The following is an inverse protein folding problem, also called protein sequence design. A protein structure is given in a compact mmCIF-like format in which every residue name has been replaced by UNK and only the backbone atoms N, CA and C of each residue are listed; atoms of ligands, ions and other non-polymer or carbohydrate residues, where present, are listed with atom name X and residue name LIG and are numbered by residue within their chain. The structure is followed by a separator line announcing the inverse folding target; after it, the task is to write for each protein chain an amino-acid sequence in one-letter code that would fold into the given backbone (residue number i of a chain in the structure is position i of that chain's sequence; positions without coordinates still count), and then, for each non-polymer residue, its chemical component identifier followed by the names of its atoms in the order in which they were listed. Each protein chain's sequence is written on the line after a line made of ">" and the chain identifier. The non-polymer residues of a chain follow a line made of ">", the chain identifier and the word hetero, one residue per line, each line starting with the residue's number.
data_IF_988150988505
#
_entry.id   IF_988150988505
#
_cell.length_a   1.000
_cell.length_b   1.000
_cell.length_c   1.000
_cell.angle_alpha   90.00
_cell.angle_beta   90.00
_cell.angle_gamma   90.00
#
_symmetry.space_group_name_H-M   'P 1'
#
loop_
_entity.id
_entity.type
_entity.pdbx_description
1 polymer ?
#
# COMPACT_ATOMS: atom_id res chain seq x y z
N UNK A 1 -4.08 -2.99 4.14
CA UNK A 1 -3.62 -1.53 4.56
C UNK A 1 -4.68 -1.01 5.60
N UNK A 2 -4.62 -0.90 6.27
CA UNK A 2 -5.38 -0.65 7.19
C UNK A 2 -5.64 -0.62 9.04
N UNK A 3 -5.90 0.31 9.71
CA UNK A 3 -6.41 -0.21 11.16
C UNK A 3 -7.20 -0.98 11.69
N UNK A 4 -6.94 -1.74 12.46
CA UNK A 4 -7.72 -2.83 12.92
C UNK A 4 -8.72 -1.78 13.69
N UNK A 5 -10.25 -2.07 12.93
CA UNK A 5 -10.98 -1.74 14.25
C UNK A 5 -12.33 -2.36 13.71
N UNK A 6 -13.88 -1.91 14.28
CA UNK A 6 -14.96 -2.29 13.31
C UNK A 6 -16.18 -2.08 14.14
N UNK A 7 -17.79 -2.31 14.22
CA UNK A 7 -18.47 -1.39 14.19
C UNK A 7 -18.57 -1.32 16.27
N UNK A 8 -18.31 -1.73 17.21
CA UNK A 8 -18.43 -1.91 17.97
C UNK A 8 -16.99 -0.95 18.77
N UNK A 9 -16.14 -0.50 18.35
CA UNK A 9 -15.45 0.42 18.75
C UNK A 9 -15.25 2.02 17.52
N UNK A 10 -16.06 2.17 16.80
CA UNK A 10 -16.45 3.04 15.63
C UNK A 10 -16.64 4.43 17.03
N UNK A 11 -15.96 5.00 16.00
CA UNK A 11 -16.69 6.59 16.44
C UNK A 11 -16.31 7.77 15.06
N UNK A 12 -17.15 8.67 15.04
CA UNK A 12 -17.06 9.58 14.26
C UNK A 12 -16.28 10.09 14.48
N UNK A 13 -15.30 11.11 13.80
CA UNK A 13 -14.43 11.91 14.15
C UNK A 13 -14.79 12.91 13.08
N UNK A 14 -15.19 14.95 13.92
CA UNK A 14 -15.42 15.88 13.14
C UNK A 14 -13.72 16.11 13.11
N UNK A 15 -12.58 15.84 13.31
CA UNK A 15 -11.55 16.30 12.88
C UNK A 15 -11.26 17.27 11.38
N UNK A 16 -11.10 18.21 11.63
CA UNK A 16 -10.64 19.29 10.19
C UNK A 16 -10.16 18.60 9.25
N UNK A 17 -9.42 17.52 9.11
CA UNK A 17 -8.92 17.03 7.81
C UNK A 17 -8.97 16.03 7.62
N UNK A 18 -10.16 15.28 8.05
CA UNK A 18 -10.93 14.14 7.57
C UNK A 18 -12.56 14.17 7.55
N UNK A 19 -12.95 15.28 8.06
CA UNK A 19 -14.28 15.50 8.44
C UNK A 19 -14.96 15.92 6.93
N UNK A 20 -15.96 15.64 6.43
CA UNK A 20 -16.40 16.18 5.02
C UNK A 20 -15.12 15.70 3.60
N UNK A 21 -14.36 14.58 3.82
CA UNK A 21 -13.90 14.19 2.73
C UNK A 21 -14.02 12.65 2.56
N UNK A 22 -14.61 12.82 1.53
CA UNK A 22 -15.05 11.25 1.10
C UNK A 22 -13.95 10.03 0.96
N UNK A 23 -12.77 10.51 0.08
CA UNK A 23 -11.68 10.10 -0.10
C UNK A 23 -10.31 10.36 0.74
N UNK A 24 -10.55 10.93 2.19
CA UNK A 24 -9.32 11.19 3.14
C UNK A 24 -8.91 9.71 3.41
N UNK A 25 -9.05 8.40 3.46
CA UNK A 25 -8.66 7.46 3.58
C UNK A 25 -7.83 6.82 2.38
N UNK A 26 -8.15 7.12 0.85
CA UNK A 26 -7.52 6.75 0.00
C UNK A 26 -6.67 7.57 -0.11
N UNK A 27 -6.62 8.87 0.15
CA UNK A 27 -5.52 10.12 0.23
C UNK A 27 -4.27 10.05 1.05
N UNK A 28 -4.69 9.47 2.24
CA UNK A 28 -3.67 9.45 3.26
C UNK A 28 -3.25 8.47 3.67
N UNK A 29 -3.70 7.44 3.17
CA UNK A 29 -3.12 5.85 3.28
C UNK A 29 -2.86 4.98 2.02
N UNK A 30 -3.37 5.30 1.44
CA UNK A 30 -3.29 4.19 -0.08
C UNK A 30 -1.52 4.25 -0.65
N UNK A 31 -0.96 5.83 -0.37
CA UNK A 31 0.58 6.06 -0.73
C UNK A 31 1.35 4.73 -0.36
N UNK A 32 1.22 4.54 0.80
CA UNK A 32 1.66 3.36 1.59
C UNK A 32 1.98 2.35 0.84
N UNK A 33 0.69 1.46 0.62
CA UNK A 33 1.07 0.67 -0.15
C UNK A 33 1.10 0.65 -1.98
N UNK A 34 0.46 1.83 -2.10
CA UNK A 34 1.13 2.06 -3.63
C UNK A 34 2.31 1.72 -3.97
N UNK A 35 3.25 2.68 -3.30
CA UNK A 35 4.58 2.40 -3.33
C UNK A 35 5.69 1.47 -2.79
N UNK A 36 4.68 0.25 -1.75
CA UNK A 36 5.57 -1.32 -1.91
C UNK A 36 5.85 -1.83 -2.83
N UNK A 37 4.31 -2.08 -3.58
CA UNK A 37 3.78 -2.68 -4.55
C UNK A 37 4.71 -2.18 -5.53
N UNK A 38 4.84 -0.75 -6.17
CA UNK A 38 5.39 -0.65 -7.23
C UNK A 38 7.08 -0.49 -6.77
N UNK A 39 7.48 -0.68 -5.84
CA UNK A 39 9.17 -1.21 -5.16
C UNK A 39 9.26 -2.68 -5.66
N UNK A 40 8.25 -3.36 -5.75
CA UNK A 40 8.70 -4.92 -6.07
C UNK A 40 8.20 -4.97 -7.26
N UNK A 41 6.90 -4.83 -8.02
CA UNK A 41 6.45 -4.89 -9.09
C UNK A 41 6.59 -4.09 -10.54
N UNK A 42 7.53 -2.74 -9.69
CA UNK A 42 7.53 -1.86 -11.19
C UNK A 42 6.17 -1.00 -11.41
N UNK A 43 6.23 -0.23 -12.42
CA UNK A 43 4.98 0.90 -12.32
C UNK A 43 3.80 0.51 -13.18
N UNK A 44 2.80 0.82 -12.76
CA UNK A 44 1.37 0.18 -12.69
C UNK A 44 0.93 1.27 -13.97
N UNK A 45 0.12 0.10 -14.68
CA UNK A 45 -0.45 0.34 -16.00
C UNK A 45 -1.54 0.82 -16.09
N UNK A 46 -2.35 -0.04 -15.02
CA UNK A 46 -3.81 -0.21 -15.22
C UNK A 46 -4.83 -0.02 -13.72
N UNK A 47 -5.28 0.34 -13.68
CA UNK A 47 -5.74 0.50 -12.13
C UNK A 47 -7.71 -0.04 -12.47
N UNK A 48 -8.28 -0.78 -11.36
CA UNK A 48 -9.69 -0.75 -11.72
C UNK A 48 -10.23 -0.81 -10.01
N UNK A 49 -10.95 -0.39 -9.17
CA UNK A 49 -11.14 -0.20 -8.20
C UNK A 49 -13.04 -0.28 -7.83
N UNK A 50 -13.24 -0.94 -7.11
CA UNK A 50 -14.70 -0.71 -6.09
C UNK A 50 -14.51 -0.43 -4.82
N UNK A 51 -14.71 0.61 -4.56
CA UNK A 51 -14.50 0.81 -3.15
C UNK A 51 -16.03 1.30 -2.78
N UNK A 52 -16.19 1.46 -1.35
CA UNK A 52 -17.37 1.82 -0.54
C UNK A 52 -17.20 2.15 1.14
N UNK A 53 -18.17 2.51 1.75
CA UNK A 53 -18.53 2.35 3.28
C UNK A 53 -19.68 1.30 4.14
N UNK A 54 -18.48 1.07 4.96
CA UNK A 54 -19.68 0.16 6.07
C UNK A 54 -20.76 0.80 6.39
N UNK A 55 -21.91 -0.30 6.70
CA UNK A 55 -23.07 0.35 6.95
C UNK A 55 -22.81 1.48 8.67
N UNK A 56 -22.28 0.84 9.20
CA UNK A 56 -22.29 2.19 10.49
C UNK A 56 -21.62 3.20 10.48
N UNK A 57 -21.19 3.49 9.31
CA UNK A 57 -20.40 4.56 8.81
C UNK A 57 -21.38 5.23 7.97
N UNK A 58 -22.36 4.69 7.00
CA UNK A 58 -23.27 5.34 6.25
C UNK A 58 -24.22 5.98 7.48
N UNK A 59 -24.84 4.98 8.45
CA UNK A 59 -25.95 5.61 9.59
C UNK A 59 -25.13 6.67 10.44
N UNK A 60 -24.08 7.32 11.23
CA UNK A 60 -23.20 8.16 11.40
C UNK A 60 -22.67 9.77 10.88
N UNK A 61 -23.63 9.35 9.35
CA UNK A 61 -23.28 10.24 7.98
C UNK A 61 -21.68 10.66 8.25
N UNK A 62 -21.22 9.42 8.14
CA UNK A 62 -19.65 9.75 7.54
C UNK A 62 -19.26 9.23 6.16
N UNK A 63 -19.05 10.28 5.66
CA UNK A 63 -18.79 10.89 3.95
C UNK A 63 -17.20 9.40 3.48
N UNK A 64 -16.65 9.44 4.58
CA UNK A 64 -15.74 8.56 4.12
C UNK A 64 -15.86 7.26 3.46
N UNK A 65 -15.35 7.28 2.02
CA UNK A 65 -15.06 6.21 1.71
C UNK A 65 -14.19 5.29 1.84
N UNK A 66 -14.60 4.08 2.73
CA UNK A 66 -13.11 3.70 4.36
C UNK A 66 -12.74 2.01 3.30
N UNK A 67 -13.41 1.34 2.61
CA UNK A 67 -13.22 0.20 1.67
C UNK A 67 -12.42 0.15 0.44
N UNK A 68 -11.93 -0.61 0.35
CA UNK A 68 -10.99 -0.40 -1.02
C UNK A 68 -10.96 -1.47 -1.67
N UNK A 69 -11.15 -2.25 -2.54
CA UNK A 69 -10.85 -3.50 -3.59
C UNK A 69 -10.10 -2.88 -4.46
N UNK A 70 -8.97 -2.79 -4.86
CA UNK A 70 -8.28 -2.36 -5.97
C UNK A 70 -7.66 -3.05 -6.73
N UNK A 71 -7.75 -3.60 -8.02
CA UNK A 71 -7.06 -4.21 -9.12
C UNK A 71 -6.01 -3.82 -9.59
N UNK A 72 -4.60 -4.05 -10.32
CA UNK A 72 -3.86 -3.76 -10.54
C UNK A 72 -2.76 -4.44 -11.41
N UNK A 73 -2.15 -3.62 -12.83
CA UNK A 73 -1.43 -4.36 -13.46
C UNK A 73 -0.23 -3.80 -13.79
N UNK A 74 0.74 -4.47 -13.66
CA UNK A 74 2.16 -3.90 -13.83
C UNK A 74 2.69 -3.76 -15.12
N UNK A 75 3.82 -2.91 -15.51
CA UNK A 75 4.85 -2.96 -16.51
C UNK A 75 5.36 -4.28 -17.21
N UNK A 76 5.52 -4.95 -15.99
CA UNK A 76 6.23 -6.33 -16.03
C UNK A 76 5.33 -7.72 -16.34
N UNK A 77 3.92 -7.14 -16.51
CA UNK A 77 3.23 -8.18 -16.42
C UNK A 77 2.41 -8.59 -15.08
N UNK A 78 3.38 -8.40 -14.13
CA UNK A 78 3.11 -8.43 -12.48
C UNK A 78 1.48 -8.07 -12.63
N UNK A 79 0.31 -9.35 -11.55
CA UNK A 79 -0.57 -8.44 -11.51
C UNK A 79 -0.99 -8.60 -9.95
N UNK A 80 -1.81 -7.48 -9.40
CA UNK A 80 -2.08 -7.06 -8.05
C UNK A 80 -3.26 -7.07 -7.74
N UNK A 81 -3.81 -7.32 -6.00
CA UNK A 81 -4.71 -7.16 -5.76
C UNK A 81 -4.70 -5.99 -4.43
N UNK A 82 -5.00 -4.79 -4.06
CA UNK A 82 -5.34 -4.08 -3.04
C UNK A 82 -6.17 -4.44 -1.94
N UNK A 83 -6.38 -4.71 -1.23
CA UNK A 83 -7.55 -4.61 -0.23
C UNK A 83 -6.81 -3.89 1.20
N UNK A 84 -7.85 -2.27 1.09
CA UNK A 84 -7.80 -1.58 1.55
C UNK A 84 -8.79 -1.55 2.72
N UNK A 85 -8.65 -0.89 4.23
CA UNK A 85 -9.85 -0.46 5.30
C UNK A 85 -9.19 0.49 6.10
N UNK A 86 -10.47 1.28 6.78
CA UNK A 86 -9.92 2.35 7.54
C UNK A 86 -10.35 2.11 8.76
N UNK A 87 -10.28 1.04 9.58
CA UNK A 87 -10.68 1.13 11.22
C UNK A 87 -12.15 0.43 11.01
N UNK A 88 -12.13 -0.27 10.12
CA UNK A 88 -13.69 -1.12 9.45
C UNK A 88 -13.68 -2.29 10.05
N UNK A 89 -12.73 -3.44 9.93
CA UNK A 89 -12.45 -4.53 10.22
C UNK A 89 -11.12 -4.63 10.91
N UNK A 90 -11.01 -6.18 11.53
CA UNK A 90 -9.71 -6.31 11.78
C UNK A 90 -8.84 -7.07 10.88
N UNK A 91 -7.72 -7.10 10.64
CA UNK A 91 -6.52 -7.90 10.03
C UNK A 91 -6.23 -8.90 10.52
N UNK A 92 -5.61 -9.84 9.93
CA UNK A 92 -5.29 -10.75 10.41
C UNK A 92 -3.81 -10.94 10.93
N UNK A 93 -2.60 -9.79 9.96
CA UNK A 93 -1.45 -9.89 9.33
C UNK A 93 -1.00 -8.50 10.19
N UNK A 94 -1.95 -8.15 10.89
CA UNK A 94 -1.53 -6.88 11.68
C UNK A 94 -2.00 -5.78 11.07
N UNK A 95 -1.99 -4.09 11.79
CA UNK A 95 -2.91 -3.24 11.88
C UNK A 95 -2.13 -2.13 10.58
N UNK A 96 -1.05 -2.43 9.90
CA UNK A 96 -0.37 -1.58 9.05
C UNK A 96 -0.80 -1.49 7.73
N UNK A 97 0.55 -2.38 7.21
CA UNK A 97 0.18 -2.92 5.77
C UNK A 97 1.03 -4.03 6.06
N UNK A 98 0.77 -5.40 4.87
CA UNK A 98 1.60 -6.59 4.53
C UNK A 98 1.13 -7.03 2.87
N UNK A 99 2.30 -7.41 2.51
CA UNK A 99 2.24 -7.69 1.00
C UNK A 99 2.49 -8.80 1.21
N UNK A 100 1.94 -9.61 0.46
CA UNK A 100 2.32 -11.11 0.08
C UNK A 100 3.00 -10.60 -1.99
N UNK A 101 4.17 -11.53 -1.99
CA UNK A 101 4.55 -11.37 -3.80
C UNK A 101 4.89 -12.81 -3.73
N UNK A 102 4.01 -13.25 -4.78
CA UNK A 102 4.22 -14.46 -5.06
C UNK A 102 5.64 -14.84 -6.82
N UNK A 103 6.27 -15.63 -6.58
CA UNK A 103 7.13 -15.71 -7.90
C UNK A 103 7.30 -17.14 -8.06
N UNK A 104 7.45 -17.31 -9.87
CA UNK A 104 8.32 -18.87 -9.82
C UNK A 104 8.81 -19.40 -8.73
N UNK A 105 10.06 -19.26 -8.51
CA UNK A 105 10.82 -19.79 -7.30
C UNK A 105 10.28 -19.72 -5.96
N UNK A 106 9.21 -19.03 -5.57
CA UNK A 106 8.59 -18.91 -4.10
C UNK A 106 7.93 -17.67 -3.87
N UNK A 107 7.66 -17.65 -2.79
CA UNK A 107 6.68 -16.38 -2.45
C UNK A 107 7.29 -15.52 -0.87
N UNK A 108 7.09 -14.94 -0.94
CA UNK A 108 7.47 -13.84 0.19
C UNK A 108 6.03 -12.90 0.87
N UNK A 109 5.85 -13.13 2.44
CA UNK A 109 5.07 -12.05 2.58
C UNK A 109 5.81 -11.11 3.76
N UNK A 110 5.41 -9.97 3.43
CA UNK A 110 5.92 -9.01 4.50
C UNK A 110 5.17 -8.56 5.68
N UNK A 111 4.74 -9.08 6.74
CA UNK A 111 3.73 -8.82 7.27
C UNK A 111 3.78 -7.38 8.71
N UNK A 112 2.48 -6.64 8.83
CA UNK A 112 2.57 -5.66 9.88
C UNK A 112 3.82 -4.49 9.76
N UNK A 113 4.28 -3.36 8.35
CA UNK A 113 5.26 -3.03 7.93
C UNK A 113 6.55 -3.68 8.02
N UNK A 114 7.22 -3.37 9.34
CA UNK A 114 8.52 -4.29 9.14
C UNK A 114 8.85 -5.92 9.86
N UNK A 115 7.72 -6.17 10.81
CA UNK A 115 7.62 -6.99 11.81
C UNK A 115 8.40 -8.00 11.69
N UNK A 116 7.58 -9.29 10.49
CA UNK A 116 8.40 -10.07 10.05
C UNK A 116 8.20 -10.06 8.33
N UNK A 117 9.19 -11.20 7.63
CA UNK A 117 8.88 -11.65 6.90
C UNK A 117 8.96 -13.21 6.55
N UNK A 118 8.11 -13.64 5.85
CA UNK A 118 7.73 -15.48 6.23
C UNK A 118 7.85 -15.73 4.64
N UNK A 119 8.60 -16.07 4.43
CA UNK A 119 9.52 -17.04 2.72
C UNK A 119 9.13 -18.87 2.59
N UNK A 120 8.08 -18.57 1.97
CA UNK A 120 7.59 -20.23 0.91
C UNK A 120 8.41 -20.12 -0.15
N UNK A 121 9.10 -21.19 -0.21
CA UNK A 121 10.33 -22.06 -1.39
C UNK A 121 9.43 -22.40 -2.16
N UNK A 122 9.32 -22.42 -3.36
CA UNK A 122 8.91 -23.39 -4.69
C UNK A 122 8.98 -24.63 -4.22
N UNK A 123 7.70 -25.68 -4.30
CA UNK A 123 8.43 -27.23 -4.28
C UNK A 123 9.21 -27.71 -5.27
N UNK A 124 9.77 -28.14 -4.86
CA UNK A 124 11.08 -28.77 -5.13
C UNK A 124 12.34 -28.08 -5.59
N UNK A 125 12.48 -26.61 -4.61
CA UNK A 125 13.60 -25.55 -5.07
C UNK A 125 14.57 -26.60 -3.74
N UNK A 126 16.20 -25.96 -3.85
CA UNK A 126 16.85 -26.91 -3.01
C UNK A 126 16.97 -26.31 -1.87
N UNK A 127 16.50 -25.00 -1.47
CA UNK A 127 15.78 -24.92 -0.13
C UNK A 127 14.50 -24.93 0.65
N UNK A 128 13.35 -26.01 -0.39
CA UNK A 128 12.40 -26.30 0.12
C UNK A 128 12.41 -27.62 1.27
N UNK A 129 12.17 -27.32 2.19
CA UNK A 129 12.17 -28.01 3.30
C UNK A 129 10.33 -28.25 3.91
N UNK A 130 9.58 -27.95 2.95
CA UNK A 130 8.19 -27.98 3.49
C UNK A 130 7.49 -27.04 4.42
N UNK A 131 8.53 -25.94 4.99
CA UNK A 131 8.14 -25.23 5.94
C UNK A 131 8.77 -24.08 5.36
N UNK A 132 8.15 -22.65 5.94
CA UNK A 132 7.97 -21.29 5.28
C UNK A 132 9.72 -20.93 6.20
N UNK A 133 10.22 -20.11 5.75
CA UNK A 133 11.82 -19.47 6.64
C UNK A 133 10.77 -18.18 7.07
N UNK A 134 10.62 -17.81 8.39
CA UNK A 134 10.43 -16.77 9.34
C UNK A 134 11.69 -15.84 9.74
N UNK A 135 11.23 -14.96 9.14
CA UNK A 135 12.74 -13.71 9.84
C UNK A 135 12.11 -12.71 10.50
N UNK A 136 12.36 -12.34 11.52
CA UNK A 136 12.06 -11.50 12.56
C UNK A 136 13.03 -10.30 12.38
N UNK A 137 11.83 -9.00 12.65
CA UNK A 137 12.97 -8.10 12.62
C UNK A 137 13.24 -7.55 14.13
N UNK A 138 12.50 -7.76 14.97
CA UNK A 138 12.67 -7.77 16.42
C UNK A 138 12.23 -6.09 16.71
N UNK A 139 11.25 -5.58 15.51
CA UNK A 139 10.91 -3.99 15.42
C UNK A 139 9.23 -3.98 15.28
N UNK A 140 8.18 -3.73 16.20
CA UNK A 140 6.73 -3.67 16.07
C UNK A 140 6.46 -2.63 16.11
N UNK A 141 6.56 -1.54 16.68
CA UNK A 141 6.72 -0.21 16.71
C UNK A 141 7.31 0.63 15.08
N UNK A 142 6.01 1.15 14.58
CA UNK A 142 5.74 1.94 13.27
C UNK A 142 6.20 3.19 13.54
N UNK A 143 6.46 3.86 14.64
CA UNK A 143 7.77 4.70 14.79
C UNK A 143 8.93 4.69 14.87
N UNK A 144 9.19 3.39 14.79
CA UNK A 144 10.62 2.95 14.53
C UNK A 144 11.28 2.83 12.97
N UNK A 145 10.35 3.02 11.97
CA UNK A 145 10.65 3.51 10.23
C UNK A 145 10.85 4.77 10.37
N UNK A 146 10.85 5.67 11.33
CA UNK A 146 11.08 6.65 11.29
C UNK A 146 12.43 7.56 10.98
N UNK A 147 13.45 6.66 12.15
CA UNK A 147 14.44 7.12 12.19
C UNK A 147 15.65 6.33 10.74
N UNK A 148 14.85 5.23 10.58
CA UNK A 148 15.57 4.16 9.35
C UNK A 148 15.57 4.47 7.96
N UNK A 149 14.49 5.25 7.79
CA UNK A 149 13.98 6.06 6.90
C UNK A 149 14.57 7.26 6.96
N UNK A 150 14.90 8.24 7.40
CA UNK A 150 15.85 9.33 7.75
C UNK A 150 17.08 9.32 7.67
N UNK A 151 17.90 7.98 8.08
CA UNK A 151 18.76 7.79 7.82
C UNK A 151 19.53 6.88 6.39
N UNK A 152 18.46 6.66 5.58
CA UNK A 152 18.72 5.83 4.45
C UNK A 152 18.19 7.18 3.32
N UNK A 153 18.16 8.08 3.84
CA UNK A 153 17.69 9.88 3.06
C UNK A 153 19.33 10.36 3.24
N UNK A 154 19.78 9.95 4.69
CA UNK A 154 21.43 10.89 4.66
C UNK A 154 22.39 10.42 4.19
N UNK A 155 22.47 8.88 3.54
CA UNK A 155 23.18 7.74 3.24
C UNK A 155 23.23 8.39 1.67
N UNK A 156 21.92 8.33 0.76
CA UNK A 156 21.89 8.68 -0.34
C UNK A 156 22.31 10.52 -0.33
N UNK A 157 22.34 10.97 0.20
CA UNK A 157 23.20 12.51 0.23
C UNK A 157 24.86 12.25 0.23
N UNK A 158 24.71 11.75 1.22
CA UNK A 158 26.46 11.14 1.56
C UNK A 158 27.07 10.46 0.34
N UNK A 159 26.18 9.78 -0.32
CA UNK A 159 26.78 9.09 -1.26
C UNK A 159 26.74 9.58 -2.63
N UNK A 160 26.19 11.32 -2.43
CA UNK A 160 25.86 11.57 -4.18
C UNK A 160 24.74 10.73 -5.12
N UNK A 161 24.01 10.00 -4.26
CA UNK A 161 23.05 9.57 -5.21
C UNK A 161 22.23 10.52 -6.41
N UNK A 162 22.53 10.51 -7.59
CA UNK A 162 21.17 11.44 -8.03
C UNK A 162 19.99 11.49 -7.52
N UNK A 163 19.14 12.63 -8.30
CA UNK A 163 17.62 13.19 -7.27
C UNK A 163 16.94 12.09 -7.98
N UNK A 164 16.70 11.58 -9.12
CA UNK A 164 15.82 11.02 -9.37
C UNK A 164 16.19 8.76 -9.24
N UNK A 165 17.41 8.94 -8.63
CA UNK A 165 17.37 7.56 -8.01
C UNK A 165 17.91 7.47 -6.44
N UNK A 166 17.23 9.07 -5.79
CA UNK A 166 16.97 9.15 -4.25
C UNK A 166 15.94 7.82 -4.16
N UNK A 167 16.07 6.74 -2.78
CA UNK A 167 14.79 6.04 -2.18
C UNK A 167 14.11 7.24 -2.07
N UNK A 168 12.43 7.00 -2.45
CA UNK A 168 11.56 7.21 -1.88
C UNK A 168 11.13 8.61 -2.63
N UNK A 169 11.92 8.78 -3.89
CA UNK A 169 11.92 10.25 -4.63
C UNK A 169 10.54 10.98 -4.77
N UNK A 170 10.84 12.39 -5.17
CA UNK A 170 9.37 12.97 -5.78
C UNK A 170 8.90 12.09 -7.11
N UNK A 171 9.74 11.66 -7.76
CA UNK A 171 8.80 10.57 -9.06
C UNK A 171 8.51 9.57 -8.20
N UNK A 172 8.24 9.19 -7.13
CA UNK A 172 7.90 7.55 -6.39
C UNK A 172 6.89 8.32 -6.01
N UNK A 173 7.08 9.09 -5.38
CA UNK A 173 5.60 9.58 -4.24
C UNK A 173 4.62 10.42 -5.86
N UNK A 174 5.01 10.93 -7.02
CA UNK A 174 3.98 11.03 -8.10
C UNK A 174 3.84 10.37 -8.74
N UNK A 175 4.20 8.81 -8.61
CA UNK A 175 3.49 7.65 -9.25
C UNK A 175 2.11 7.20 -8.45
N UNK A 176 2.70 6.92 -6.73
CA UNK A 176 1.42 6.60 -5.75
C UNK A 176 0.23 7.18 -6.13
N UNK A 177 0.45 8.63 -6.48
CA UNK A 177 -0.37 10.16 -6.24
C UNK A 177 -1.00 9.74 -7.62
N UNK A 178 -0.56 9.58 -8.41
CA UNK A 178 -1.04 9.04 -9.71
C UNK A 178 -2.24 8.13 -9.77
N UNK A 179 -1.56 6.73 -9.29
CA UNK A 179 -2.24 5.46 -8.67
C UNK A 179 -3.63 6.37 -8.06
N UNK A 180 -3.47 6.72 -7.44
CA UNK A 180 -4.63 6.89 -5.90
C UNK A 180 -5.76 7.81 -6.55
N UNK A 181 -5.08 9.28 -7.87
CA UNK A 181 -6.28 9.42 -8.43
C UNK A 181 -6.85 8.30 -9.81
N UNK A 182 -6.43 7.67 -9.94
CA UNK A 182 -6.85 6.52 -11.08
C UNK A 182 -7.63 5.91 -10.42
N UNK A 183 -7.54 5.21 -8.71
CA UNK A 183 -8.43 4.69 -8.33
C UNK A 183 -9.86 5.56 -7.80
N UNK A 184 -9.16 6.52 -7.21
CA UNK A 184 -10.55 7.69 -7.34
C UNK A 184 -11.59 7.62 -8.71
N UNK A 185 -11.09 7.72 -9.65
CA UNK A 185 -11.79 7.94 -10.98
C UNK A 185 -12.02 6.81 -11.39
N UNK A 186 -11.69 5.59 -11.17
CA UNK A 186 -12.54 4.10 -11.03
C UNK A 186 -13.35 3.88 -10.78
N UNK A 187 -13.60 4.14 -9.88
CA UNK A 187 -14.57 4.35 -8.47
C UNK A 187 -15.81 5.23 -8.81
N UNK A 188 -15.53 6.23 -8.91
CA UNK A 188 -16.98 7.49 -9.29
C UNK A 188 -17.23 7.27 -10.56
N UNK A 189 -16.52 6.04 -12.11
CA UNK A 189 -17.14 5.85 -12.92
C UNK A 189 -17.87 4.50 -12.99
N UNK A 190 -17.98 3.30 -12.18
CA UNK A 190 -18.42 2.63 -11.56
C UNK A 190 -17.26 1.25 -11.91
N UNK A 191 -16.26 1.31 -11.75
CA UNK A 191 -15.20 0.55 -11.78
C UNK A 191 -14.79 0.11 -13.44
N UNK A 192 -14.73 1.36 -13.94
CA UNK A 192 -14.04 1.28 -15.46
C UNK A 192 -12.37 0.77 -15.05
N UNK A 193 -11.96 0.37 -16.00
CA UNK A 193 -10.43 0.35 -16.41
C UNK A 193 -9.44 2.02 -16.48
N UNK A 194 -9.28 2.27 -15.80
CA UNK A 194 -7.79 3.62 -15.72
C UNK A 194 -6.96 3.50 -16.02
N UNK A 195 -6.09 4.15 -16.63
CA UNK A 195 -4.53 4.53 -16.74
C UNK A 195 -4.15 5.47 -16.26
N UNK A 196 -3.56 5.36 -14.87
CA UNK A 196 -2.49 6.32 -14.36
C UNK A 196 -1.99 7.30 -15.88
N UNK A 197 -2.15 8.46 -14.78
CA UNK A 197 -1.63 9.80 -15.87
C UNK A 197 0.13 9.58 -16.25
N UNK A 198 0.78 9.55 -17.24
CA UNK A 198 2.45 9.09 -17.71
C UNK A 198 2.64 10.26 -16.74
N UNK A 199 3.80 9.36 -16.13
CA UNK A 199 4.97 10.44 -15.24
C UNK A 199 6.24 11.29 -16.37
N UNK A 200 5.99 12.66 -15.67
CA UNK A 200 6.88 13.22 -16.54
C UNK A 200 8.30 12.87 -17.01
N UNK A 201 8.64 13.47 -18.12
CA UNK A 201 9.93 12.93 -18.51
C UNK A 201 11.06 13.65 -17.65
N UNK A 202 12.42 12.88 -17.15
CA UNK A 202 13.11 12.99 -16.45
C UNK A 202 14.30 14.24 -17.22
N UNK A 203 14.44 15.29 -16.98
CA UNK A 203 14.95 16.25 -17.86
C UNK A 203 16.74 15.99 -17.03
N UNK A 204 17.89 15.71 -17.35
CA UNK A 204 18.63 15.21 -16.22
C UNK A 204 19.55 17.27 -16.45
#
# INVERSE_FOLDING_TARGET
>A
MGFAGGEFNYSYSKAPRSDGFPYFHVKAFLSHPFSVMRHFCGDVTHVQAFMERPHFRRGAGDLMVSINGIHLRFENGCIGYLLSQRGDATFGLGGWWSVELAGTRGTFCIENCIEKVTYWPSPGAPDFSGEPVVTESGITDFGQTFPLRIHAFLEDITNGVPKEQLRASGRDALAALEYTWAAIESYEQGGILVRPHPLPTLNG
#
